data_IF_109941661290
#
_entry.id   IF_109941661290
#
_cell.length_a   1.000
_cell.length_b   1.000
_cell.length_c   1.000
_cell.angle_alpha   90.00
_cell.angle_beta   90.00
_cell.angle_gamma   90.00
#
_symmetry.space_group_name_H-M   'P 1'
#
loop_
_entity.id
_entity.type
_entity.pdbx_description
1 polymer ?
#
# COMPACT_ATOMS: atom_id res chain seq x y z
N UNK A 1 40.84 -47.62 52.48
CA UNK A 1 42.18 -49.02 52.25
C UNK A 1 41.65 -49.50 50.95
N UNK A 2 42.54 -49.12 49.66
CA UNK A 2 44.04 -49.35 49.53
C UNK A 2 44.53 -50.51 48.67
N UNK A 3 45.22 -49.85 48.00
CA UNK A 3 45.98 -50.67 46.81
C UNK A 3 45.19 -51.33 45.47
N UNK A 4 45.28 -51.06 44.22
CA UNK A 4 47.31 -51.27 43.25
C UNK A 4 47.41 -52.55 43.58
N UNK A 5 48.19 -53.42 42.02
CA UNK A 5 48.20 -52.72 40.66
C UNK A 5 48.23 -53.86 39.67
N UNK A 6 48.52 -53.58 38.36
CA UNK A 6 48.97 -54.43 37.47
C UNK A 6 48.05 -55.05 36.51
N UNK A 7 48.52 -55.73 35.56
CA UNK A 7 49.37 -55.26 34.02
C UNK A 7 48.86 -56.04 33.02
N UNK A 8 49.37 -56.16 32.05
CA UNK A 8 50.04 -56.30 30.36
C UNK A 8 48.66 -57.62 29.89
N UNK A 9 48.75 -56.83 28.36
CA UNK A 9 49.03 -57.31 27.63
C UNK A 9 48.33 -58.17 26.59
N UNK A 10 48.13 -58.12 25.09
CA UNK A 10 48.17 -58.46 24.07
C UNK A 10 47.24 -59.31 23.14
N UNK A 11 46.90 -58.42 21.72
CA UNK A 11 46.90 -59.25 20.91
C UNK A 11 45.44 -60.18 20.30
N UNK A 12 44.78 -59.48 19.22
CA UNK A 12 44.92 -59.72 17.75
C UNK A 12 44.02 -59.38 16.99
N UNK A 13 44.70 -59.40 15.49
CA UNK A 13 44.06 -58.07 14.72
C UNK A 13 42.95 -59.22 13.57
N UNK A 14 41.75 -58.08 13.46
CA UNK A 14 41.19 -58.83 12.23
C UNK A 14 40.74 -57.74 11.14
N UNK A 15 41.52 -58.42 10.36
CA UNK A 15 41.32 -57.92 8.76
C UNK A 15 40.23 -57.91 7.90
N UNK A 16 39.03 -57.91 7.80
CA UNK A 16 38.20 -58.31 6.88
C UNK A 16 38.55 -58.10 5.34
N UNK A 17 38.80 -58.95 4.42
CA UNK A 17 38.89 -58.33 2.66
C UNK A 17 37.75 -58.07 2.09
N UNK A 18 38.04 -57.09 1.34
CA UNK A 18 36.80 -56.65 -0.02
C UNK A 18 37.16 -57.63 -0.97
N UNK A 19 36.12 -58.65 -1.33
CA UNK A 19 35.93 -59.61 -2.70
C UNK A 19 35.14 -58.54 -3.95
N UNK A 20 35.91 -58.05 -4.95
CA UNK A 20 35.12 -57.65 -5.88
C UNK A 20 34.29 -58.73 -6.73
N UNK A 21 33.06 -58.43 -6.65
CA UNK A 21 32.02 -59.14 -7.74
C UNK A 21 31.58 -58.03 -8.66
N UNK A 22 32.00 -58.78 -10.07
CA UNK A 22 31.88 -58.46 -11.51
C UNK A 22 30.34 -57.76 -12.26
N UNK A 23 30.97 -57.61 -13.23
CA UNK A 23 29.94 -57.00 -14.26
C UNK A 23 29.19 -58.21 -14.86
N UNK A 24 28.04 -58.10 -15.23
CA UNK A 24 27.48 -58.55 -15.99
C UNK A 24 26.30 -58.01 -16.99
N UNK A 25 26.68 -57.98 -18.17
CA UNK A 25 25.98 -57.16 -19.14
C UNK A 25 24.79 -57.77 -19.67
N UNK A 26 24.03 -56.99 -20.06
CA UNK A 26 23.02 -57.27 -21.06
C UNK A 26 21.58 -58.37 -20.67
N UNK A 27 20.44 -57.71 -20.84
CA UNK A 27 19.56 -58.11 -21.60
C UNK A 27 18.49 -56.53 -21.60
N UNK A 28 18.50 -56.02 -22.79
CA UNK A 28 17.38 -55.05 -22.88
C UNK A 28 16.09 -55.73 -23.87
N UNK A 29 15.05 -56.04 -22.69
CA UNK A 29 13.56 -56.20 -23.13
C UNK A 29 12.92 -55.34 -23.90
N UNK A 30 12.78 -55.41 -25.12
CA UNK A 30 12.28 -54.35 -25.76
C UNK A 30 10.50 -55.06 -25.37
N UNK A 31 9.82 -53.17 -24.57
CA UNK A 31 8.87 -53.47 -24.83
C UNK A 31 8.03 -52.32 -25.57
N UNK A 32 7.71 -52.04 -26.65
CA UNK A 32 7.21 -51.07 -27.03
C UNK A 32 5.73 -50.80 -26.73
N UNK A 33 5.42 -50.54 -25.27
CA UNK A 33 4.17 -49.88 -25.18
C UNK A 33 3.81 -48.47 -25.97
N UNK A 34 3.00 -49.08 -27.33
CA UNK A 34 2.30 -47.33 -27.94
C UNK A 34 1.77 -46.42 -26.69
N UNK A 35 2.98 -45.38 -26.35
CA UNK A 35 2.09 -44.50 -26.14
C UNK A 35 2.12 -43.51 -26.73
N UNK A 36 0.82 -43.17 -27.43
CA UNK A 36 -0.60 -42.40 -28.12
C UNK A 36 0.24 -41.13 -27.24
N UNK A 37 1.22 -40.19 -27.59
CA UNK A 37 1.33 -38.84 -27.17
C UNK A 37 0.77 -38.19 -28.08
N UNK A 38 -0.57 -37.73 -27.04
CA UNK A 38 -1.62 -36.84 -27.90
C UNK A 38 -0.67 -35.25 -27.90
N UNK A 39 -0.81 -35.18 -29.05
CA UNK A 39 -0.85 -33.72 -29.33
C UNK A 39 -2.03 -32.70 -28.98
N UNK A 40 -1.50 -32.51 -27.80
CA UNK A 40 -2.36 -31.53 -26.80
C UNK A 40 -1.81 -30.38 -26.50
N UNK A 41 -1.56 -29.64 -26.95
CA UNK A 41 -1.81 -27.49 -26.53
C UNK A 41 -0.13 -27.57 -26.23
N UNK A 42 0.79 -28.06 -27.18
CA UNK A 42 1.72 -26.62 -27.40
C UNK A 42 1.62 -25.72 -27.64
N UNK A 43 0.83 -25.70 -28.71
CA UNK A 43 0.28 -24.36 -29.52
C UNK A 43 -0.33 -23.21 -28.07
N UNK A 44 -1.32 -24.30 -27.30
CA UNK A 44 -1.86 -23.16 -26.51
C UNK A 44 -1.01 -22.49 -25.29
N UNK A 45 0.23 -22.98 -24.74
CA UNK A 45 1.12 -22.42 -23.64
C UNK A 45 2.04 -21.17 -24.96
N UNK A 46 2.19 -21.33 -25.90
CA UNK A 46 2.98 -20.73 -27.13
C UNK A 46 2.25 -19.01 -26.94
N UNK A 47 1.04 -19.94 -27.41
CA UNK A 47 -0.03 -17.64 -27.21
C UNK A 47 -0.25 -17.36 -25.94
N UNK A 48 -0.06 -18.16 -24.79
CA UNK A 48 -0.21 -17.35 -23.55
C UNK A 48 1.03 -16.17 -23.10
N UNK A 49 1.97 -16.01 -23.53
CA UNK A 49 3.36 -15.70 -23.36
C UNK A 49 3.38 -14.76 -24.93
N UNK A 50 2.58 -14.71 -25.89
CA UNK A 50 2.52 -14.06 -26.47
C UNK A 50 1.18 -13.14 -26.51
N UNK A 51 -0.14 -13.54 -25.78
CA UNK A 51 -0.86 -12.55 -25.71
C UNK A 51 -0.55 -11.47 -24.35
N UNK A 52 0.59 -12.03 -23.28
CA UNK A 52 0.83 -10.93 -22.42
C UNK A 52 2.01 -10.12 -22.83
N UNK A 53 2.28 -10.53 -24.03
CA UNK A 53 3.60 -9.29 -24.85
C UNK A 53 2.48 -8.53 -26.13
N UNK A 54 1.24 -8.26 -26.33
CA UNK A 54 0.42 -7.63 -26.89
C UNK A 54 -0.24 -6.76 -25.64
N UNK A 55 -0.78 -7.09 -24.45
CA UNK A 55 -1.22 -6.57 -23.10
C UNK A 55 -0.42 -5.58 -22.76
N UNK A 56 1.07 -5.56 -22.70
CA UNK A 56 2.00 -4.96 -22.80
C UNK A 56 2.83 -3.99 -23.63
N UNK A 57 2.39 -3.98 -24.47
CA UNK A 57 2.64 -2.89 -25.44
C UNK A 57 1.29 -2.00 -25.64
N UNK A 58 0.37 -2.55 -25.46
CA UNK A 58 -0.58 -1.37 -25.10
C UNK A 58 -1.07 -0.85 -23.63
N UNK A 59 -0.56 -0.98 -22.69
CA UNK A 59 -0.05 -0.46 -21.99
C UNK A 59 0.86 0.71 -21.65
N UNK A 60 2.11 -0.10 -21.97
CA UNK A 60 3.17 0.98 -22.38
C UNK A 60 2.65 2.47 -23.43
N UNK A 61 1.87 1.40 -24.42
CA UNK A 61 1.07 2.62 -25.39
C UNK A 61 0.51 3.84 -25.08
N UNK A 62 -0.74 3.03 -24.14
CA UNK A 62 -1.47 4.29 -23.18
C UNK A 62 -0.84 5.41 -22.45
N UNK A 63 0.26 4.44 -21.34
CA UNK A 63 1.35 5.38 -20.46
C UNK A 63 1.53 6.40 -21.12
N UNK A 64 2.37 6.13 -22.42
CA UNK A 64 2.93 7.57 -22.93
C UNK A 64 2.24 8.66 -23.95
N UNK A 65 1.27 7.67 -24.47
CA UNK A 65 -0.08 8.45 -25.07
C UNK A 65 -0.87 9.62 -23.80
N UNK A 66 -1.12 9.04 -22.58
CA UNK A 66 -1.65 9.87 -21.29
C UNK A 66 -0.58 10.75 -20.68
N UNK A 67 0.31 10.10 -21.07
CA UNK A 67 1.69 11.48 -20.23
C UNK A 67 1.34 12.52 -21.27
N UNK A 68 2.22 12.08 -22.87
CA UNK A 68 2.07 13.64 -23.53
C UNK A 68 0.84 13.87 -24.03
N UNK A 69 0.16 13.72 -24.05
CA UNK A 69 -0.84 14.53 -23.69
C UNK A 69 -1.74 15.18 -22.85
N UNK A 70 -1.00 15.08 -21.49
CA UNK A 70 -1.11 15.57 -20.57
C UNK A 70 0.12 17.57 -20.61
N UNK A 71 -0.58 18.21 -20.96
CA UNK A 71 0.28 19.58 -20.70
C UNK A 71 1.08 20.07 -19.39
N UNK A 72 0.65 19.56 -18.31
CA UNK A 72 1.23 19.72 -17.48
C UNK A 72 2.91 18.69 -17.35
N UNK A 73 2.79 17.38 -17.88
CA UNK A 73 3.73 16.93 -18.38
C UNK A 73 4.57 17.50 -19.55
N UNK A 74 3.99 17.51 -20.31
CA UNK A 74 4.35 18.30 -21.54
C UNK A 74 5.77 19.25 -20.75
N UNK A 75 5.23 20.52 -20.26
CA UNK A 75 5.96 21.34 -19.93
C UNK A 75 7.02 20.55 -18.74
N UNK A 76 6.99 19.90 -18.17
CA UNK A 76 7.96 19.28 -16.97
C UNK A 76 9.04 18.70 -18.07
N UNK A 77 8.76 18.04 -19.02
CA UNK A 77 9.23 17.14 -19.88
C UNK A 77 10.73 18.14 -20.26
N UNK A 78 10.12 19.13 -20.97
CA UNK A 78 11.29 20.43 -21.28
C UNK A 78 12.30 20.48 -20.21
N UNK A 79 11.75 20.58 -19.14
CA UNK A 79 13.14 21.10 -17.97
C UNK A 79 13.51 19.60 -17.23
N UNK A 80 12.54 18.58 -16.95
CA UNK A 80 13.35 18.02 -15.87
C UNK A 80 14.04 16.21 -16.93
N UNK A 81 15.12 16.13 -16.70
CA UNK A 81 16.05 15.53 -17.63
C UNK A 81 15.70 14.07 -17.17
N UNK A 82 15.18 13.88 -16.03
CA UNK A 82 14.62 12.36 -15.57
C UNK A 82 13.83 11.97 -16.36
N UNK A 83 12.50 12.73 -16.24
CA UNK A 83 10.92 12.26 -17.13
C UNK A 83 12.27 12.40 -18.58
N UNK A 84 12.25 12.91 -19.38
CA UNK A 84 12.99 12.71 -20.70
C UNK A 84 13.31 11.55 -20.78
N UNK A 85 14.32 11.36 -19.41
CA UNK A 85 15.14 10.09 -19.58
C UNK A 85 14.24 8.84 -19.48
N UNK A 86 13.63 8.61 -18.87
CA UNK A 86 12.32 7.55 -18.87
C UNK A 86 11.43 7.65 -19.79
N UNK A 87 11.26 8.48 -20.45
CA UNK A 87 9.73 8.77 -22.10
C UNK A 87 10.86 8.28 -22.55
N UNK A 88 11.94 8.49 -22.71
CA UNK A 88 12.91 7.72 -23.78
C UNK A 88 13.06 6.30 -23.72
N UNK A 89 13.02 6.10 -22.54
CA UNK A 89 13.35 4.06 -21.92
C UNK A 89 12.28 3.19 -22.68
N UNK A 90 11.06 4.20 -22.33
CA UNK A 90 9.91 3.59 -22.63
C UNK A 90 9.61 3.45 -24.13
N UNK A 91 10.26 4.30 -24.70
CA UNK A 91 10.10 4.77 -25.99
C UNK A 91 10.94 3.45 -26.70
N UNK A 92 12.09 3.49 -26.56
CA UNK A 92 12.51 2.72 -26.69
C UNK A 92 12.31 1.02 -26.04
N UNK A 93 11.86 0.45 -25.28
CA UNK A 93 11.04 -0.36 -24.91
C UNK A 93 9.91 -1.20 -25.74
N UNK A 94 9.24 0.29 -26.21
CA UNK A 94 8.01 0.13 -27.25
C UNK A 94 8.90 -0.31 -28.65
N UNK A 95 9.58 0.31 -28.90
CA UNK A 95 10.21 -0.29 -30.01
C UNK A 95 11.33 -1.62 -30.39
N UNK A 96 11.44 -1.86 -29.03
CA UNK A 96 11.54 -3.43 -28.33
C UNK A 96 10.44 -4.64 -28.70
N UNK A 97 9.47 -4.13 -28.09
CA UNK A 97 8.08 -4.93 -28.54
C UNK A 97 7.69 -4.99 -29.69
N UNK A 98 7.78 -3.70 -30.16
CA UNK A 98 7.68 -4.05 -31.97
C UNK A 98 8.15 -5.00 -32.48
N UNK A 99 9.66 -4.53 -32.75
CA UNK A 99 10.11 -5.82 -33.41
C UNK A 99 10.45 -7.10 -32.63
N UNK A 100 9.99 -7.85 -31.37
CA UNK A 100 9.15 -9.00 -31.28
C UNK A 100 8.10 -9.34 -31.64
N UNK A 101 7.34 -8.39 -31.98
CA UNK A 101 5.87 -8.62 -32.55
C UNK A 101 5.65 -8.37 -33.75
N UNK A 102 6.30 -7.99 -34.09
CA UNK A 102 6.04 -7.62 -36.26
C UNK A 102 5.63 -8.61 -36.84
N UNK A 103 5.32 -9.60 -36.10
CA UNK A 103 4.30 -10.55 -37.39
C UNK A 103 2.39 -10.30 -36.99
N UNK A 104 2.13 -9.60 -35.75
CA UNK A 104 0.92 -9.40 -35.16
C UNK A 104 0.30 -7.92 -35.11
N UNK A 105 1.28 -7.25 -35.26
CA UNK A 105 0.90 -5.96 -34.99
C UNK A 105 0.51 -5.07 -36.38
N UNK A 106 -0.78 -4.74 -36.61
CA UNK A 106 -1.32 -4.53 -37.51
C UNK A 106 -0.85 -3.44 -38.46
N UNK A 107 0.78 -3.07 -38.82
CA UNK A 107 1.52 -2.53 -39.18
C UNK A 107 1.84 -1.06 -38.73
N UNK A 108 1.21 -0.32 -37.78
CA UNK A 108 1.75 0.45 -37.22
C UNK A 108 2.63 0.25 -36.23
N UNK A 109 3.96 1.06 -36.37
CA UNK A 109 5.20 1.12 -35.56
C UNK A 109 4.98 2.57 -34.90
N UNK A 110 4.60 2.37 -33.61
CA UNK A 110 4.15 3.69 -32.98
C UNK A 110 5.15 4.15 -32.05
N UNK A 111 6.53 3.46 -32.05
CA UNK A 111 7.74 3.58 -31.07
C UNK A 111 8.66 4.92 -31.81
N UNK A 112 8.35 4.87 -32.92
CA UNK A 112 9.17 6.56 -34.08
C UNK A 112 8.18 7.52 -34.03
N UNK A 113 6.85 7.43 -33.97
CA UNK A 113 6.00 8.32 -33.63
C UNK A 113 6.00 8.92 -32.61
N UNK A 114 6.20 8.58 -31.38
CA UNK A 114 6.13 8.82 -29.93
C UNK A 114 7.41 9.74 -30.25
N UNK A 115 8.45 9.32 -30.59
CA UNK A 115 9.78 9.68 -30.55
C UNK A 115 9.99 11.22 -31.28
N UNK A 116 9.49 11.03 -32.52
CA UNK A 116 9.04 12.41 -33.35
C UNK A 116 8.14 13.36 -32.29
N UNK A 117 7.39 12.89 -32.03
CA UNK A 117 6.57 13.60 -30.72
C UNK A 117 7.10 14.60 -29.92
N UNK A 118 8.07 13.60 -28.80
CA UNK A 118 8.83 14.03 -28.00
C UNK A 118 9.67 14.87 -28.04
N UNK A 119 10.76 14.68 -29.67
CA UNK A 119 11.29 15.55 -30.10
C UNK A 119 10.85 16.91 -30.26
N UNK A 120 9.81 16.87 -30.96
CA UNK A 120 8.71 18.30 -31.24
C UNK A 120 8.61 19.13 -30.02
N UNK A 121 8.48 18.60 -28.82
CA UNK A 121 8.18 18.80 -27.67
C UNK A 121 9.19 19.37 -26.71
N UNK A 122 10.47 18.47 -26.89
CA UNK A 122 11.91 19.30 -26.37
C UNK A 122 12.70 19.88 -27.03
N UNK A 123 11.90 20.38 -28.53
CA UNK A 123 13.27 20.57 -29.44
C UNK A 123 14.98 19.96 -29.17
N UNK A 124 15.00 18.63 -29.05
CA UNK A 124 16.53 17.93 -28.63
C UNK A 124 16.31 17.17 -29.64
N UNK A 125 17.08 16.64 -30.67
CA UNK A 125 17.27 15.73 -31.43
C UNK A 125 17.23 14.00 -30.58
N UNK A 126 16.48 13.15 -30.50
CA UNK A 126 16.56 11.93 -30.13
C UNK A 126 16.67 10.81 -31.06
N UNK A 127 17.17 9.81 -30.50
CA UNK A 127 17.52 8.57 -30.92
C UNK A 127 17.04 7.27 -30.23
N UNK A 128 16.42 6.34 -30.79
CA UNK A 128 16.13 5.24 -29.83
C UNK A 128 17.38 4.17 -30.08
N UNK A 129 17.92 4.10 -28.41
CA UNK A 129 19.07 3.14 -28.59
C UNK A 129 18.50 1.67 -28.65
N UNK A 130 18.88 0.87 -29.30
CA UNK A 130 18.72 -0.87 -28.86
C UNK A 130 18.52 -1.41 -27.60
N UNK A 131 17.79 -1.31 -26.53
CA UNK A 131 17.69 -2.00 -25.59
C UNK A 131 18.06 -3.26 -25.49
N UNK A 132 18.94 -3.61 -24.64
CA UNK A 132 19.14 -5.38 -24.16
C UNK A 132 18.12 -6.08 -24.49
N UNK A 133 18.04 -7.39 -24.50
CA UNK A 133 17.14 -8.33 -24.26
C UNK A 133 16.46 -7.95 -23.04
N UNK A 134 15.46 -7.69 -22.91
CA UNK A 134 14.56 -7.42 -21.57
C UNK A 134 13.64 -8.28 -21.54
N UNK A 135 12.95 -8.71 -19.58
CA UNK A 135 12.05 -9.29 -19.63
C UNK A 135 11.41 -8.68 -19.06
N UNK A 136 9.69 -8.78 -19.00
CA UNK A 136 8.44 -8.34 -19.22
C UNK A 136 8.48 -7.74 -17.66
N UNK A 137 9.27 -7.85 -16.87
CA UNK A 137 9.43 -7.60 -15.51
C UNK A 137 9.79 -6.26 -15.77
N UNK A 138 11.61 -6.15 -16.10
CA UNK A 138 12.53 -4.98 -16.30
C UNK A 138 11.30 -4.13 -16.54
N UNK A 139 10.54 -4.28 -17.96
CA UNK A 139 9.57 -3.06 -18.90
C UNK A 139 8.62 -2.67 -18.12
N UNK A 140 7.91 -3.39 -17.37
CA UNK A 140 6.85 -3.02 -16.37
C UNK A 140 7.52 -1.93 -15.31
N UNK A 141 8.78 -2.47 -14.54
CA UNK A 141 9.55 -2.09 -13.78
C UNK A 141 9.79 -0.39 -14.18
N UNK A 142 10.18 -0.20 -15.37
CA UNK A 142 10.68 1.19 -16.53
C UNK A 142 9.38 1.75 -16.38
N UNK A 143 8.33 1.28 -16.45
CA UNK A 143 7.06 2.09 -16.81
C UNK A 143 6.42 2.39 -15.53
N UNK A 144 6.65 1.93 -14.27
CA UNK A 144 6.34 2.03 -13.13
C UNK A 144 7.40 3.29 -12.86
N UNK A 145 8.38 3.25 -12.75
CA UNK A 145 9.41 4.61 -12.46
C UNK A 145 8.96 6.00 -13.55
N UNK A 146 8.78 5.52 -14.69
CA UNK A 146 8.40 6.69 -15.44
C UNK A 146 6.99 7.23 -14.68
N UNK A 147 5.89 6.84 -14.65
CA UNK A 147 5.12 6.97 -13.61
C UNK A 147 5.05 7.70 -12.79
N UNK A 148 5.73 6.95 -11.09
CA UNK A 148 6.31 7.37 -10.30
C UNK A 148 7.03 9.24 -10.45
N UNK A 149 7.59 9.00 -11.54
CA UNK A 149 8.57 10.41 -11.96
C UNK A 149 7.64 11.57 -12.43
N UNK A 150 6.73 11.11 -12.69
CA UNK A 150 5.65 12.26 -13.40
C UNK A 150 4.66 12.43 -12.20
N UNK A 151 4.20 11.87 -11.36
CA UNK A 151 3.33 11.80 -10.20
C UNK A 151 4.84 12.57 -9.38
N UNK A 152 5.27 12.44 -9.33
CA UNK A 152 6.20 13.36 -8.24
C UNK A 152 6.80 14.43 -8.34
N UNK A 153 6.97 14.50 -9.73
CA UNK A 153 7.19 15.92 -10.52
C UNK A 153 6.39 17.19 -10.87
N UNK A 154 5.28 16.20 -11.26
CA UNK A 154 4.15 17.19 -11.77
C UNK A 154 2.96 17.08 -10.95
N UNK A 155 2.69 18.09 -10.21
CA UNK A 155 1.75 18.71 -9.40
C UNK A 155 0.47 18.49 -10.29
N UNK A 156 -0.92 18.08 -9.65
CA UNK A 156 -2.16 17.15 -10.02
C UNK A 156 -1.94 16.73 -11.29
N UNK A 157 -0.78 15.49 -11.22
CA UNK A 157 -1.36 14.72 -12.69
C UNK A 157 -1.76 13.48 -11.41
N UNK A 158 -2.73 12.81 -11.62
CA UNK A 158 -2.95 12.04 -10.90
C UNK A 158 -2.41 10.43 -10.99
N UNK A 159 -2.07 9.38 -10.67
CA UNK A 159 -1.46 8.34 -11.24
C UNK A 159 -2.73 7.15 -12.18
N UNK A 160 -3.94 7.24 -11.61
CA UNK A 160 -4.85 6.81 -12.58
C UNK A 160 -5.33 7.24 -13.51
N UNK A 161 -4.33 8.43 -14.02
CA UNK A 161 -4.95 9.40 -15.14
C UNK A 161 -3.96 8.88 -16.12
N UNK A 162 -2.48 8.30 -15.68
CA UNK A 162 -1.86 7.99 -16.27
C UNK A 162 -1.66 6.32 -16.65
N UNK A 163 -2.48 5.33 -15.69
CA UNK A 163 -2.62 3.87 -16.11
C UNK A 163 -4.11 3.76 -16.94
N UNK A 164 -4.54 4.51 -16.71
CA UNK A 164 -5.77 4.33 -17.96
C UNK A 164 -5.62 3.80 -19.40
N UNK A 165 -5.98 2.45 -19.28
CA UNK A 165 -5.44 1.82 -21.05
C UNK A 165 -6.65 2.50 -22.12
N UNK A 166 -5.94 3.07 -22.93
CA UNK A 166 -6.68 3.59 -23.88
C UNK A 166 -6.69 2.78 -25.26
N UNK A 167 -7.16 2.37 -26.60
CA UNK A 167 -6.77 2.27 -27.77
C UNK A 167 -6.58 3.48 -28.62
N UNK A 168 -5.51 3.67 -28.98
CA UNK A 168 -4.50 4.81 -29.49
C UNK A 168 -4.22 4.15 -30.47
N UNK A 169 -4.91 4.59 -31.99
CA UNK A 169 -4.51 4.46 -32.56
C UNK A 169 -3.57 5.77 -33.70
N UNK A 170 -2.80 5.62 -34.52
CA UNK A 170 -2.31 6.37 -35.66
C UNK A 170 -2.95 7.94 -35.73
N UNK A 171 -4.12 7.85 -35.90
CA UNK A 171 -4.81 9.27 -35.82
C UNK A 171 -5.29 10.01 -34.63
N UNK A 172 -5.37 9.32 -33.41
CA UNK A 172 -5.03 10.34 -32.27
C UNK A 172 -3.63 10.38 -31.92
N UNK A 173 -2.94 10.02 -32.04
CA UNK A 173 -1.46 10.51 -32.33
C UNK A 173 -1.15 11.56 -32.71
N UNK A 174 -1.24 11.62 -34.59
CA UNK A 174 -1.22 12.72 -35.41
C UNK A 174 -2.38 13.96 -34.80
N UNK A 175 -3.19 13.88 -34.41
CA UNK A 175 -4.01 15.05 -33.68
C UNK A 175 -3.36 15.47 -32.54
N UNK A 176 -2.76 14.70 -31.41
CA UNK A 176 -2.42 14.99 -30.22
C UNK A 176 -0.39 15.81 -31.24
N UNK A 177 0.04 15.48 -31.82
CA UNK A 177 1.08 15.87 -32.76
C UNK A 177 0.87 17.37 -33.36
N UNK A 178 -0.38 17.36 -34.15
CA UNK A 178 -0.58 18.84 -34.66
C UNK A 178 -1.17 19.76 -32.95
N UNK A 179 -1.87 19.31 -32.08
CA UNK A 179 -2.25 19.82 -30.97
C UNK A 179 -0.79 20.80 -30.30
N UNK A 180 0.42 19.91 -30.84
CA UNK A 180 1.45 20.26 -29.67
C UNK A 180 2.12 21.15 -31.31
N UNK A 181 2.35 21.02 -32.48
CA UNK A 181 3.11 22.15 -33.46
C UNK A 181 1.64 23.47 -33.34
N UNK A 182 0.76 23.25 -33.00
CA UNK A 182 0.33 24.53 -33.27
C UNK A 182 0.49 25.55 -31.84
N UNK A 183 0.77 24.82 -30.77
CA UNK A 183 0.60 25.73 -29.54
C UNK A 183 2.30 26.06 -29.93
N UNK A 184 3.41 25.27 -30.48
CA UNK A 184 4.72 26.24 -30.42
C UNK A 184 4.72 27.22 -31.58
N UNK A 185 3.98 27.42 -32.36
CA UNK A 185 3.53 28.12 -33.28
C UNK A 185 3.25 29.40 -32.51
N UNK A 186 2.10 29.37 -31.98
CA UNK A 186 1.95 30.76 -30.84
C UNK A 186 2.60 31.16 -29.99
N UNK A 187 3.61 30.23 -29.61
CA UNK A 187 4.50 30.77 -28.60
C UNK A 187 5.52 32.05 -29.24
N UNK A 188 5.74 31.46 -30.24
CA UNK A 188 6.96 32.07 -31.29
C UNK A 188 6.65 33.31 -32.04
N UNK A 189 5.87 33.67 -32.19
CA UNK A 189 4.77 35.13 -32.88
C UNK A 189 4.98 35.95 -31.74
N UNK A 190 4.57 35.68 -30.03
CA UNK A 190 4.35 36.37 -29.38
C UNK A 190 6.12 37.08 -29.09
N UNK A 191 7.10 36.62 -29.65
CA UNK A 191 8.80 37.17 -28.96
C UNK A 191 9.02 37.69 -30.30
N UNK A 192 8.32 37.65 -31.20
CA UNK A 192 8.96 38.25 -32.61
C UNK A 192 8.62 40.15 -32.75
N UNK A 193 7.20 40.42 -31.71
CA UNK A 193 6.56 42.13 -32.13
C UNK A 193 7.38 42.43 -30.87
N UNK A 194 8.26 42.51 -30.19
CA UNK A 194 8.85 43.22 -28.85
C UNK A 194 10.29 43.60 -29.44
N UNK A 195 10.62 44.16 -31.06
CA UNK A 195 11.72 45.60 -31.14
C UNK A 195 11.68 45.79 -32.33
N UNK A 196 10.17 47.43 -32.21
CA UNK A 196 10.92 48.54 -32.14
C UNK A 196 10.03 50.46 -31.61
N UNK A 197 10.96 51.15 -31.90
CA UNK A 197 10.32 52.32 -31.42
C UNK A 197 10.00 52.48 -30.09
N UNK A 198 10.06 53.73 -29.73
CA UNK A 198 11.01 54.80 -28.82
C UNK A 198 10.74 55.72 -27.70
N UNK A 199 11.50 55.91 -26.54
CA UNK A 199 11.17 56.72 -25.36
C UNK A 199 10.32 58.39 -25.92
N UNK A 200 9.26 58.68 -25.20
CA UNK A 200 9.23 59.98 -24.72
C UNK A 200 8.47 60.06 -23.35
N UNK A 201 9.18 60.88 -22.98
CA UNK A 201 8.82 61.39 -21.18
C UNK A 201 7.57 62.46 -21.82
N UNK A 202 6.86 62.30 -20.62
CA UNK A 202 5.76 63.19 -20.03
C UNK A 202 5.60 63.61 -18.48
N UNK A 203 6.11 64.35 -17.60
CA UNK A 203 4.88 64.79 -16.43
C UNK A 203 3.61 64.74 -16.91
N UNK A 204 2.71 64.09 -15.66
CA UNK A 204 2.09 64.97 -15.14
C UNK A 204 0.69 64.45 -13.95
N UNK A 205 0.64 65.25 -12.94
CA UNK A 205 -0.35 65.12 -11.87
C UNK A 205 -1.69 64.47 -12.42
N UNK A 206 -2.74 63.24 -10.91
CA UNK A 206 -3.88 63.66 -11.37
C UNK A 206 -4.56 63.04 -9.75
N UNK A 207 -5.30 63.69 -8.53
CA UNK A 207 -5.44 62.92 -7.88
C UNK A 207 -6.87 62.20 -8.49
N UNK A 208 -7.44 61.41 -7.72
CA UNK A 208 -8.61 61.02 -7.14
C UNK A 208 -9.28 59.93 -7.46
N UNK A 209 -9.60 58.77 -6.64
CA UNK A 209 -11.09 57.92 -6.27
C UNK A 209 -11.61 57.33 -7.08
N UNK A 210 -12.11 56.14 -7.64
CA UNK A 210 -13.45 55.23 -6.94
C UNK A 210 -13.04 53.94 -6.83
N UNK A 211 -13.86 53.38 -6.14
CA UNK A 211 -13.63 51.96 -5.25
C UNK A 211 -14.51 51.47 -6.91
N UNK A 212 -13.56 50.04 -7.35
CA UNK A 212 -14.15 48.94 -7.64
C UNK A 212 -13.43 47.86 -7.09
N UNK A 213 -13.83 47.26 -6.46
CA UNK A 213 -13.35 45.69 -6.40
C UNK A 213 -13.01 44.79 -6.96
N UNK A 214 -12.03 44.98 -7.97
CA UNK A 214 -11.50 43.75 -8.78
C UNK A 214 -11.12 43.11 -8.21
N UNK A 215 -11.19 41.96 -8.53
CA UNK A 215 -11.64 40.28 -8.22
C UNK A 215 -10.22 40.07 -8.69
N UNK A 216 -9.21 40.27 -7.97
CA UNK A 216 -7.48 39.91 -8.80
C UNK A 216 -7.85 38.51 -8.77
N UNK A 217 -7.99 37.96 -10.43
CA UNK A 217 -7.36 36.78 -10.06
C UNK A 217 -5.41 36.53 -9.68
N UNK A 218 -5.48 36.03 -9.14
CA UNK A 218 -3.61 35.79 -8.66
C UNK A 218 -3.97 35.08 -8.93
N UNK A 219 -3.76 34.50 -10.59
CA UNK A 219 -3.30 33.56 -11.53
C UNK A 219 -1.71 33.57 -11.71
N UNK A 220 -0.78 32.65 -10.80
CA UNK A 220 0.18 31.82 -11.70
C UNK A 220 1.62 32.68 -11.61
N UNK A 221 1.79 33.49 -11.05
CA UNK A 221 3.50 33.74 -10.07
C UNK A 221 3.81 32.71 -9.06
N UNK A 222 4.66 31.98 -9.88
CA UNK A 222 5.84 31.14 -9.34
C UNK A 222 5.30 31.01 -8.12
N UNK A 223 4.76 30.22 -7.30
CA UNK A 223 4.58 29.38 -6.19
C UNK A 223 5.63 28.68 -5.57
N UNK A 224 6.59 27.76 -6.44
CA UNK A 224 7.92 27.23 -6.41
C UNK A 224 9.09 27.92 -5.74
N UNK A 225 8.86 29.20 -6.17
CA UNK A 225 9.97 29.91 -5.30
C UNK A 225 9.63 30.85 -4.00
N UNK A 226 8.61 30.30 -4.29
CA UNK A 226 7.89 31.04 -2.53
C UNK A 226 7.86 29.70 -1.34
N UNK A 227 7.61 28.24 -2.04
CA UNK A 227 8.05 27.00 -1.07
C UNK A 227 9.37 27.23 -0.21
N UNK A 228 10.58 27.29 -1.32
CA UNK A 228 11.79 27.25 -0.63
C UNK A 228 12.29 28.53 0.75
N UNK A 229 11.60 29.45 -0.09
CA UNK A 229 11.61 30.79 0.87
C UNK A 229 11.29 30.65 1.98
N UNK A 230 9.90 30.02 1.80
CA UNK A 230 8.79 29.65 2.94
C UNK A 230 9.58 28.95 4.34
N UNK A 231 9.65 27.86 3.63
CA UNK A 231 10.97 27.03 4.67
C UNK A 231 11.80 27.49 5.44
N UNK A 232 12.76 28.65 4.39
CA UNK A 232 13.66 29.09 5.32
C UNK A 232 13.38 30.21 6.06
N UNK A 233 12.15 30.94 6.34
CA UNK A 233 11.01 31.93 6.70
C UNK A 233 10.61 30.90 8.27
N UNK A 234 10.07 29.78 8.16
CA UNK A 234 9.65 29.18 8.87
C UNK A 234 10.86 28.65 10.36
N UNK A 235 11.61 28.73 9.56
CA UNK A 235 12.88 28.49 10.87
C UNK A 235 13.15 29.36 11.61
N UNK A 236 13.17 30.38 10.58
CA UNK A 236 13.28 31.83 11.78
C UNK A 236 12.59 32.74 12.61
N UNK A 237 10.98 31.76 12.75
CA UNK A 237 10.32 32.28 13.43
C UNK A 237 9.33 33.20 13.50
N UNK A 238 9.83 33.36 11.63
CA UNK A 238 8.92 35.07 11.23
C UNK A 238 7.62 34.97 10.85
N UNK A 239 7.21 33.64 10.54
CA UNK A 239 5.91 32.98 9.83
C UNK A 239 5.03 32.40 11.01
N UNK A 240 3.98 33.01 10.93
CA UNK A 240 2.48 32.83 11.93
C UNK A 240 2.53 31.00 11.80
N UNK A 241 2.07 30.58 12.95
CA UNK A 241 1.59 28.89 12.51
C UNK A 241 0.01 28.48 11.93
N UNK A 242 0.33 27.25 11.05
CA UNK A 242 -1.00 27.03 10.64
C UNK A 242 -1.85 27.17 11.63
N UNK A 243 -2.86 27.69 11.32
CA UNK A 243 -4.51 27.35 12.57
C UNK A 243 -4.85 25.98 12.79
N UNK A 244 -4.76 25.29 11.39
CA UNK A 244 -4.97 23.84 11.75
C UNK A 244 -3.74 22.93 12.37
N UNK A 245 -2.71 23.69 13.11
CA UNK A 245 -1.96 22.67 13.86
C UNK A 245 -2.11 23.15 15.07
N UNK A 246 -3.26 24.05 15.93
CA UNK A 246 -3.41 24.72 16.86
C UNK A 246 -4.21 23.07 17.31
N UNK A 247 -3.64 22.78 18.43
CA UNK A 247 -4.23 21.74 19.50
C UNK A 247 -6.29 22.10 19.35
N UNK A 248 -6.35 23.41 19.38
CA UNK A 248 -7.77 23.79 20.00
C UNK A 248 -8.47 23.84 18.03
N UNK A 249 -8.16 23.64 17.05
CA UNK A 249 -8.39 23.50 15.77
C UNK A 249 -9.33 22.03 15.86
N UNK A 250 -10.76 22.64 15.52
CA UNK A 250 -11.41 21.41 15.28
C UNK A 250 -11.72 21.58 13.79
N UNK A 251 -11.82 20.33 13.04
CA UNK A 251 -11.89 20.72 11.32
C UNK A 251 -12.97 20.01 11.09
N UNK A 252 -14.24 19.50 12.54
CA UNK A 252 -15.27 18.90 11.48
C UNK A 252 -16.48 19.53 12.10
N UNK A 253 -17.64 19.10 11.41
CA UNK A 253 -19.06 19.12 11.78
C UNK A 253 -19.68 19.46 12.96
N UNK A 254 -19.38 17.93 13.41
CA UNK A 254 -20.26 17.44 14.42
C UNK A 254 -19.01 17.20 15.76
N UNK A 255 -19.17 17.65 16.46
CA UNK A 255 -19.17 16.77 17.94
C UNK A 255 -19.65 15.44 18.90
N UNK A 256 -19.72 14.47 18.11
CA UNK A 256 -20.53 13.33 18.43
C UNK A 256 -19.92 13.00 20.46
N UNK A 257 -20.94 13.33 21.19
CA UNK A 257 -20.52 13.42 22.56
C UNK A 257 -20.57 11.63 22.67
N UNK A 258 -20.80 11.06 22.15
CA UNK A 258 -21.12 9.31 22.23
C UNK A 258 -19.62 8.72 21.73
N UNK A 259 -18.98 9.45 21.28
CA UNK A 259 -17.60 8.61 20.69
C UNK A 259 -16.66 8.28 21.48
N UNK A 260 -16.31 9.34 22.72
CA UNK A 260 -14.99 8.74 23.35
C UNK A 260 -15.77 7.62 24.77
N UNK A 261 -17.04 7.45 24.55
CA UNK A 261 -18.05 6.16 25.10
C UNK A 261 -17.59 5.30 24.34
N UNK A 262 -18.02 5.15 22.90
CA UNK A 262 -18.04 3.87 21.90
C UNK A 262 -16.23 3.77 22.27
N UNK A 263 -15.55 4.46 21.93
CA UNK A 263 -14.19 4.08 22.01
C UNK A 263 -13.42 3.22 23.09
N UNK A 264 -13.94 3.49 23.83
CA UNK A 264 -13.54 2.68 25.63
C UNK A 264 -14.82 1.54 25.88
N UNK A 265 -15.74 1.41 24.98
CA UNK A 265 -16.43 -0.14 25.16
C UNK A 265 -15.75 -1.02 23.97
N UNK A 266 -15.27 -0.23 22.90
CA UNK A 266 -14.76 -0.69 21.88
C UNK A 266 -13.24 -1.48 22.54
N UNK A 267 -12.39 -1.15 23.70
CA UNK A 267 -11.16 -1.08 23.89
C UNK A 267 -11.53 -2.39 25.06
N UNK A 268 -12.32 -2.29 25.60
CA UNK A 268 -12.77 -3.13 26.70
C UNK A 268 -13.42 -4.52 26.24
N UNK A 269 -14.31 -4.20 24.86
CA UNK A 269 -14.09 -5.75 23.89
C UNK A 269 -13.01 -6.27 23.13
N UNK A 270 -12.34 -5.88 23.16
CA UNK A 270 -11.26 -5.83 22.48
C UNK A 270 -9.99 -6.59 23.39
N UNK A 271 -10.44 -6.29 25.43
CA UNK A 271 -9.21 -6.69 25.76
C UNK A 271 -10.36 -8.06 26.08
N UNK A 272 -11.35 -8.02 26.22
CA UNK A 272 -12.07 -9.29 26.27
C UNK A 272 -11.94 -10.63 25.57
N UNK A 273 -11.98 -10.12 24.20
CA UNK A 273 -11.31 -10.88 23.17
C UNK A 273 -10.55 -11.30 23.12
N UNK A 274 -9.56 -10.60 23.17
CA UNK A 274 -8.27 -11.25 23.60
C UNK A 274 -7.76 -12.01 24.81
N UNK A 275 -8.82 -11.75 25.81
CA UNK A 275 -8.97 -13.21 27.02
C UNK A 275 -9.46 -14.15 26.62
N UNK A 276 -10.52 -14.64 25.80
CA UNK A 276 -11.42 -15.66 25.36
C UNK A 276 -10.19 -16.57 24.01
N UNK A 277 -9.14 -15.84 23.36
CA UNK A 277 -8.73 -15.77 22.14
C UNK A 277 -7.02 -16.87 23.07
N UNK A 278 -6.79 -16.02 24.33
CA UNK A 278 -6.05 -16.92 25.04
C UNK A 278 -6.18 -18.26 25.74
N UNK A 279 -7.65 -18.29 25.80
CA UNK A 279 -8.25 -19.04 26.73
C UNK A 279 -8.04 -20.49 25.64
N UNK A 280 -8.28 -20.39 24.54
CA UNK A 280 -9.01 -21.08 23.38
C UNK A 280 -7.66 -21.82 22.82
N UNK A 281 -6.82 -20.95 22.97
CA UNK A 281 -5.32 -21.41 22.80
C UNK A 281 -4.76 -22.53 23.69
N UNK A 282 -4.89 -22.19 25.26
CA UNK A 282 -4.63 -22.63 26.29
C UNK A 282 -5.33 -23.88 26.15
N UNK A 283 -6.32 -24.16 25.62
CA UNK A 283 -7.48 -25.27 25.65
C UNK A 283 -6.54 -26.42 24.50
N UNK A 284 -6.53 -25.83 23.52
CA UNK A 284 -6.52 -26.09 21.80
C UNK A 284 -4.79 -26.65 22.12
N UNK A 285 -3.96 -26.27 22.98
CA UNK A 285 -2.46 -27.00 23.41
C UNK A 285 -2.73 -28.05 24.29
N UNK A 286 -3.98 -28.31 25.11
CA UNK A 286 -4.62 -29.56 25.81
C UNK A 286 -5.34 -30.90 24.74
N UNK A 287 -5.37 -30.24 23.55
CA UNK A 287 -6.05 -31.71 22.62
C UNK A 287 -5.01 -32.35 22.45
N UNK A 288 -4.54 -33.67 23.24
CA UNK A 288 -3.72 -34.38 22.78
C UNK A 288 -4.72 -35.80 23.01
N UNK A 289 -4.44 -36.76 22.30
CA UNK A 289 -5.19 -38.17 21.36
C UNK A 289 -4.12 -39.15 21.31
N UNK A 290 -4.37 -40.55 21.01
CA UNK A 290 -3.58 -41.45 20.44
C UNK A 290 -4.23 -41.46 19.09
N UNK A 291 -3.40 -41.29 17.61
CA UNK A 291 -4.34 -42.02 17.39
C UNK A 291 -4.13 -43.42 16.63
N UNK A 292 -4.73 -44.32 16.44
CA UNK A 292 -4.36 -45.36 16.06
C UNK A 292 -4.51 -45.74 14.99
N UNK A 293 -3.20 -45.59 13.45
CA UNK A 293 -3.33 -45.61 12.29
C UNK A 293 -3.11 -47.58 11.61
N UNK A 294 -4.36 -47.85 11.04
CA UNK A 294 -5.26 -49.31 10.71
C UNK A 294 -3.84 -49.66 10.36
N UNK A 295 -2.90 -48.94 9.69
CA UNK A 295 -1.56 -50.67 8.69
C UNK A 295 -0.50 -50.91 10.01
N UNK A 296 -0.09 -50.21 11.37
CA UNK A 296 1.03 -50.82 11.95
C UNK A 296 0.05 -51.03 13.64
N UNK A 297 -1.25 -50.60 13.61
CA UNK A 297 -1.61 -50.85 15.12
C UNK A 297 -0.64 -50.09 16.15
N UNK A 298 -0.08 -49.70 15.80
CA UNK A 298 0.82 -48.87 17.20
C UNK A 298 0.31 -47.20 16.70
N UNK A 299 -0.12 -47.40 18.50
CA UNK A 299 -0.75 -45.95 18.43
C UNK A 299 0.65 -44.73 18.22
N UNK A 300 -0.10 -43.69 17.89
CA UNK A 300 0.93 -42.86 16.87
C UNK A 300 0.20 -41.38 18.05
N UNK A 301 0.91 -41.03 18.81
CA UNK A 301 0.85 -39.82 19.42
C UNK A 301 0.46 -38.74 18.56
N UNK A 302 -0.31 -37.64 18.33
CA UNK A 302 -0.31 -36.32 18.09
C UNK A 302 -0.68 -35.59 19.06
N UNK A 303 -0.01 -34.18 18.73
CA UNK A 303 -0.34 -33.23 19.37
C UNK A 303 -0.70 -32.07 18.38
N UNK A 304 -2.24 -31.73 18.93
CA UNK A 304 -2.67 -30.87 17.95
C UNK A 304 -1.98 -29.08 17.39
N UNK A 305 -1.26 -29.07 18.81
CA UNK A 305 -0.79 -27.71 19.22
C UNK A 305 0.42 -27.40 18.16
N UNK A 306 0.66 -28.61 17.73
CA UNK A 306 2.29 -28.23 16.73
C UNK A 306 2.30 -27.76 15.38
N UNK A 307 0.51 -27.61 14.63
CA UNK A 307 0.62 -27.13 13.48
C UNK A 307 -0.64 -25.67 13.36
N UNK A 308 -0.41 -24.95 14.89
CA UNK A 308 -0.98 -23.89 14.89
C UNK A 308 0.17 -22.88 14.42
N UNK A 309 -0.47 -21.68 14.19
CA UNK A 309 -0.21 -20.62 13.48
C UNK A 309 0.17 -19.63 14.45
N UNK A 310 0.82 -19.78 15.50
CA UNK A 310 0.93 -19.30 16.88
C UNK A 310 1.49 -17.92 16.48
N UNK A 311 2.53 -17.80 15.11
CA UNK A 311 2.66 -16.30 14.82
C UNK A 311 1.48 -15.62 14.76
N UNK A 312 0.10 -15.76 13.77
CA UNK A 312 -0.89 -15.34 13.90
C UNK A 312 -1.49 -14.85 15.22
N UNK A 313 -1.72 -15.80 15.96
CA UNK A 313 -2.16 -15.68 17.61
C UNK A 313 -1.43 -14.48 18.02
N UNK A 314 0.13 -14.67 18.53
CA UNK A 314 0.68 -13.99 19.19
C UNK A 314 0.77 -12.49 17.86
N UNK A 315 0.46 -12.06 16.92
CA UNK A 315 0.12 -10.86 16.51
C UNK A 315 -1.00 -10.22 16.62
N UNK A 316 -1.90 -11.39 16.72
CA UNK A 316 -3.23 -11.05 17.15
C UNK A 316 -3.55 -10.27 18.39
N UNK A 317 -3.10 -11.17 19.53
CA UNK A 317 -2.80 -10.28 21.08
C UNK A 317 -2.38 -9.53 20.71
N UNK A 318 -0.92 -8.79 20.50
CA UNK A 318 -0.55 -7.39 20.11
C UNK A 318 -0.56 -6.57 19.41
N UNK A 319 -1.73 -6.82 18.44
CA UNK A 319 -2.67 -5.68 17.70
C UNK A 319 -3.51 -5.58 18.53
N UNK A 320 -4.54 -6.35 18.86
CA UNK A 320 -5.79 -6.29 19.61
C UNK A 320 -5.52 -4.98 21.22
N UNK A 321 -4.09 -5.43 21.69
CA UNK A 321 -4.18 -4.89 22.78
C UNK A 321 -3.89 -3.49 22.35
N UNK A 322 -2.77 -3.49 21.56
CA UNK A 322 -2.13 -2.36 20.72
C UNK A 322 -3.39 -1.15 20.63
N UNK A 323 -4.18 -1.70 19.73
CA UNK A 323 -5.52 -0.87 19.12
C UNK A 323 -6.56 -0.27 20.47
N UNK A 324 -6.43 -1.11 21.64
CA UNK A 324 -7.34 -1.07 23.15
C UNK A 324 -6.82 0.00 23.92
N UNK A 325 -5.06 -0.20 23.80
CA UNK A 325 -4.07 1.24 24.25
C UNK A 325 -4.47 2.58 23.47
N UNK A 326 -4.51 2.12 21.99
CA UNK A 326 -4.51 3.67 21.42
C UNK A 326 -6.10 4.02 21.61
N UNK A 327 -7.19 3.24 21.86
CA UNK A 327 -8.70 3.63 22.77
C UNK A 327 -8.51 4.55 23.74
N UNK A 328 -7.45 3.57 25.12
CA UNK A 328 -7.95 3.98 26.11
C UNK A 328 -7.13 5.34 26.86
N UNK A 329 -6.08 5.30 25.41
CA UNK A 329 -5.17 6.35 26.16
C UNK A 329 -5.63 7.59 26.15
N UNK A 330 -5.45 9.11 27.27
CA UNK A 330 -6.05 10.18 27.08
C UNK A 330 -5.62 11.02 25.77
N UNK A 331 -6.30 11.27 25.62
CA UNK A 331 -6.25 11.92 23.75
C UNK A 331 -5.37 13.41 24.11
N UNK A 332 -4.56 13.69 23.14
CA UNK A 332 -3.75 14.99 23.37
C UNK A 332 -4.72 16.18 22.93
N UNK A 333 -5.09 15.77 21.53
CA UNK A 333 -5.84 16.96 21.04
C UNK A 333 -7.23 16.53 21.27
N UNK A 334 -8.22 17.67 20.87
CA UNK A 334 -9.48 17.51 20.64
C UNK A 334 -9.96 17.15 19.48
N UNK A 335 -9.08 16.80 18.33
CA UNK A 335 -9.38 15.81 17.30
C UNK A 335 -9.83 14.61 17.35
N UNK A 336 -8.73 13.79 18.20
CA UNK A 336 -8.59 12.82 18.53
C UNK A 336 -9.73 12.42 19.98
N UNK A 337 -10.15 13.39 20.28
CA UNK A 337 -11.25 12.84 21.20
C UNK A 337 -12.72 12.39 20.32
N UNK A 338 -12.92 13.10 19.19
CA UNK A 338 -13.92 12.93 19.01
C UNK A 338 -13.99 12.24 16.99
N UNK A 339 -12.79 12.06 16.59
CA UNK A 339 -12.70 11.25 15.67
C UNK A 339 -11.92 10.22 15.81
N UNK A 340 -11.72 9.24 15.08
CA UNK A 340 -11.10 7.72 14.70
C UNK A 340 -10.39 7.95 13.43
N UNK A 341 -9.16 7.43 12.95
CA UNK A 341 -8.73 7.63 11.84
C UNK A 341 -9.79 6.28 10.70
N UNK A 342 -10.06 6.47 9.38
CA UNK A 342 -10.87 5.72 8.55
C UNK A 342 -9.74 4.54 9.05
N UNK A 343 -8.20 4.88 8.36
CA UNK A 343 -7.11 3.69 8.12
C UNK A 343 -6.90 2.95 9.79
N UNK A 344 -7.31 3.48 10.72
CA UNK A 344 -7.18 2.41 11.75
C UNK A 344 -8.59 1.68 11.95
N UNK A 345 -9.63 2.70 11.75
CA UNK A 345 -10.91 1.33 11.78
C UNK A 345 -10.55 0.67 10.56
N UNK A 346 -10.37 0.84 9.32
CA UNK A 346 -10.50 0.25 8.83
C UNK A 346 -9.14 -0.87 9.29
N UNK A 347 -8.10 -1.03 9.07
CA UNK A 347 -7.18 -2.40 9.43
C UNK A 347 -7.67 -2.75 10.77
N UNK A 348 -8.19 -1.99 11.65
CA UNK A 348 -8.82 -2.95 13.18
C UNK A 348 -10.11 -4.23 12.42
N UNK A 349 -11.02 -3.31 11.88
CA UNK A 349 -11.85 -4.34 10.77
C UNK A 349 -11.14 -5.52 10.01
N UNK A 350 -10.28 -5.42 9.24
CA UNK A 350 -9.93 -6.24 8.45
C UNK A 350 -8.99 -7.09 9.61
N UNK A 351 -8.76 -6.94 10.52
CA UNK A 351 -7.97 -7.71 11.56
C UNK A 351 -9.13 -8.56 12.04
N UNK A 352 -10.14 -7.81 12.21
CA UNK A 352 -11.33 -8.60 13.22
C UNK A 352 -11.91 -9.63 12.27
N UNK A 353 -11.99 -9.59 11.11
CA UNK A 353 -12.34 -10.70 10.16
C UNK A 353 -11.70 -11.85 9.75
N UNK A 354 -9.70 -11.09 10.29
CA UNK A 354 -8.96 -12.30 9.73
C UNK A 354 -9.19 -13.10 10.72
N UNK A 355 -9.32 -12.14 12.44
CA UNK A 355 -9.47 -13.49 13.46
C UNK A 355 -10.88 -14.61 13.64
N UNK A 356 -11.70 -13.88 13.05
CA UNK A 356 -12.93 -14.95 12.83
C UNK A 356 -12.57 -16.20 11.44
N UNK A 357 -12.18 -15.65 11.09
CA UNK A 357 -11.94 -16.38 10.12
C UNK A 357 -11.24 -17.71 10.29
N UNK A 358 -10.35 -17.00 10.82
CA UNK A 358 -9.14 -18.28 11.18
C UNK A 358 -9.81 -19.01 12.15
N UNK A 359 -10.65 -18.53 13.23
CA UNK A 359 -11.36 -19.11 14.60
C UNK A 359 -12.67 -20.53 13.67
N UNK A 360 -13.00 -19.79 12.57
CA UNK A 360 -14.11 -20.72 11.69
C UNK A 360 -13.26 -21.78 10.79
N UNK A 361 -12.53 -21.00 10.13
CA UNK A 361 -11.65 -22.33 9.90
C UNK A 361 -11.37 -23.42 10.61
N UNK A 362 -10.68 -23.28 11.62
CA UNK A 362 -10.13 -24.18 12.78
C UNK A 362 -11.51 -25.26 13.42
N UNK A 363 -12.51 -24.84 13.37
CA UNK A 363 -13.81 -25.19 13.66
C UNK A 363 -14.24 -26.15 12.49
N UNK A 364 -13.44 -25.89 11.67
CA UNK A 364 -14.24 -26.62 10.29
C UNK A 364 -13.12 -28.08 10.14
N UNK A 365 -14.33 -28.78 9.61
CA UNK A 365 -13.99 -30.33 9.18
C UNK A 365 -12.94 -30.25 8.30
N UNK A 366 -13.19 -29.52 7.11
CA UNK A 366 -12.26 -30.02 6.10
C UNK A 366 -10.71 -29.03 6.77
N UNK A 367 -10.41 -28.29 7.89
CA UNK A 367 -9.54 -27.71 8.28
C UNK A 367 -8.65 -29.44 9.08
N UNK A 368 -9.64 -30.11 9.86
CA UNK A 368 -9.13 -31.46 10.32
C UNK A 368 -8.85 -32.41 9.03
N UNK A 369 -9.52 -32.50 8.62
CA UNK A 369 -9.17 -33.26 7.41
C UNK A 369 -7.73 -32.85 6.33
N UNK A 370 -7.73 -31.38 6.33
CA UNK A 370 -6.41 -30.80 5.43
C UNK A 370 -5.28 -31.26 6.20
N UNK A 371 -5.32 -31.25 7.95
CA UNK A 371 -4.36 -31.37 8.74
C UNK A 371 -3.82 -32.90 8.86
N UNK A 372 -4.60 -33.92 8.58
CA UNK A 372 -4.62 -35.21 8.84
C UNK A 372 -3.55 -35.70 7.41
N UNK A 373 -4.35 -35.25 6.27
CA UNK A 373 -3.33 -35.20 5.49
C UNK A 373 -2.38 -34.78 5.05
N UNK A 374 -1.93 -33.51 5.96
CA UNK A 374 -0.50 -33.21 5.71
C UNK A 374 0.49 -34.06 6.62
N UNK A 375 -0.17 -34.86 7.53
CA UNK A 375 0.49 -35.75 7.88
C UNK A 375 1.19 -36.99 7.84
N UNK A 376 -0.30 -37.60 7.08
CA UNK A 376 -0.60 -39.08 6.54
C UNK A 376 -1.16 -39.15 5.55
N UNK A 377 -0.22 -40.46 4.51
CA UNK A 377 -0.46 -40.37 3.09
C UNK A 377 -2.22 -40.63 2.83
N UNK A 378 -2.82 -39.50 2.01
CA UNK A 378 -4.15 -39.99 1.74
C UNK A 378 -4.93 -41.16 1.65
N UNK A 379 -4.03 -42.56 0.91
CA UNK A 379 -4.16 -43.52 1.20
C UNK A 379 -3.98 -44.63 2.28
N UNK A 380 -3.65 -43.84 3.14
CA UNK A 380 -3.39 -44.11 4.97
C UNK A 380 -4.53 -44.06 5.87
N UNK A 381 -5.09 -43.06 5.10
CA UNK A 381 -6.29 -42.43 6.05
C UNK A 381 -7.65 -43.09 6.53
N UNK A 382 -7.64 -43.54 7.47
CA UNK A 382 -9.08 -44.22 7.72
C UNK A 382 -9.79 -42.88 7.81
N UNK A 383 -11.28 -43.11 7.38
CA UNK A 383 -11.81 -42.14 6.89
C UNK A 383 -12.81 -41.99 8.43
N UNK A 384 -12.93 -42.88 8.81
CA UNK A 384 -13.18 -42.49 10.55
C UNK A 384 -12.33 -41.87 11.93
N UNK A 385 -11.37 -41.36 10.85
CA UNK A 385 -9.51 -40.74 12.13
C UNK A 385 -10.91 -39.25 12.35
N UNK A 386 -11.55 -39.19 11.37
CA UNK A 386 -12.17 -37.21 11.76
C UNK A 386 -13.16 -37.35 12.82
N UNK A 387 -13.90 -38.86 12.48
CA UNK A 387 -14.95 -39.27 13.57
C UNK A 387 -14.67 -39.48 15.36
N UNK A 388 -13.70 -40.28 15.16
CA UNK A 388 -12.69 -40.41 16.82
C UNK A 388 -12.15 -38.84 16.89
N UNK A 389 -11.63 -38.08 16.56
CA UNK A 389 -10.99 -37.17 17.04
C UNK A 389 -12.32 -36.04 17.33
N UNK A 390 -13.43 -36.15 16.76
CA UNK A 390 -15.10 -35.49 17.48
C UNK A 390 -15.66 -36.43 18.46
N UNK A 391 -15.33 -36.94 18.82
CA UNK A 391 -15.66 -37.77 19.58
C UNK A 391 -14.60 -37.52 21.14
N UNK A 392 -13.55 -37.55 21.34
CA UNK A 392 -12.80 -36.72 22.27
C UNK A 392 -13.19 -35.47 23.21
N UNK A 393 -13.24 -35.64 24.40
CA UNK A 393 -13.75 -34.78 24.77
C UNK A 393 -13.05 -33.50 24.83
N UNK A 394 -11.95 -33.65 25.09
CA UNK A 394 -10.98 -32.16 25.11
C UNK A 394 -11.64 -31.41 23.16
N UNK A 395 -11.62 -32.17 23.01
CA UNK A 395 -11.62 -31.68 21.32
C UNK A 395 -13.45 -30.85 21.22
N UNK A 396 -14.21 -31.46 21.80
CA UNK A 396 -15.73 -31.09 22.13
C UNK A 396 -15.53 -29.78 22.65
N UNK A 397 -14.80 -29.86 24.10
CA UNK A 397 -14.43 -28.28 24.76
C UNK A 397 -13.49 -27.29 23.97
N UNK A 398 -12.84 -27.77 23.38
CA UNK A 398 -12.02 -26.78 22.19
C UNK A 398 -13.36 -26.33 21.18
N UNK A 399 -14.17 -27.02 20.50
CA UNK A 399 -14.50 -26.83 19.39
C UNK A 399 -15.84 -25.47 20.17
N UNK A 400 -16.33 -25.81 21.55
CA UNK A 400 -17.60 -24.62 22.38
C UNK A 400 -16.52 -23.81 22.48
N UNK A 401 -15.69 -23.35 23.06
CA UNK A 401 -14.61 -22.52 22.72
C UNK A 401 -14.51 -21.44 21.84
N UNK A 402 -14.17 -22.20 20.58
CA UNK A 402 -13.61 -21.57 19.61
C UNK A 402 -14.91 -20.40 18.43
N UNK A 403 -16.15 -21.61 19.27
CA UNK A 403 -17.06 -21.01 18.46
C UNK A 403 -17.81 -19.80 19.91
N UNK A 404 -17.46 -19.56 20.64
CA UNK A 404 -17.82 -18.72 21.76
C UNK A 404 -16.71 -17.56 21.54
N UNK A 405 -15.55 -18.39 21.47
CA UNK A 405 -14.53 -16.80 21.01
C UNK A 405 -14.85 -15.98 19.84
N UNK A 406 -15.42 -16.60 18.40
CA UNK A 406 -15.93 -16.38 17.24
C UNK A 406 -17.14 -15.41 17.99
N UNK A 407 -18.01 -15.53 18.50
CA UNK A 407 -18.91 -15.13 18.56
C UNK A 407 -18.52 -13.52 19.52
N UNK A 408 -17.88 -13.98 20.51
CA UNK A 408 -17.31 -12.51 20.89
C UNK A 408 -16.76 -11.76 20.34
N UNK A 409 -15.91 -12.17 19.30
CA UNK A 409 -15.17 -11.21 18.21
C UNK A 409 -16.35 -10.27 17.57
N UNK A 410 -17.28 -10.95 16.94
CA UNK A 410 -18.44 -10.39 16.68
C UNK A 410 -18.90 -9.04 17.02
N UNK A 411 -19.01 -8.45 18.69
CA UNK A 411 -19.46 -7.54 18.61
C UNK A 411 -17.99 -6.17 18.71
N UNK A 412 -16.99 -6.53 18.82
CA UNK A 412 -16.31 -5.56 18.84
C UNK A 412 -16.48 -4.87 16.84
N UNK A 413 -16.73 -6.16 16.13
CA UNK A 413 -16.44 -5.86 14.21
C UNK A 413 -17.52 -4.99 13.81
N UNK A 414 -19.35 -5.38 15.27
CA UNK A 414 -20.38 -4.55 14.75
C UNK A 414 -20.28 -3.00 15.67
N UNK A 415 -19.74 -2.69 16.75
CA UNK A 415 -18.89 -1.57 17.19
C UNK A 415 -18.12 -0.91 16.36
N UNK A 416 -17.27 -1.45 15.62
CA UNK A 416 -16.25 -0.71 14.38
C UNK A 416 -17.60 -0.47 13.51
N UNK A 417 -18.09 -0.76 12.75
CA UNK A 417 -19.03 -0.25 11.61
C UNK A 417 -20.07 0.95 12.91
N UNK A 418 -20.53 0.78 13.73
CA UNK A 418 -21.01 2.16 14.41
C UNK A 418 -20.40 3.15 14.11
N UNK A 419 -19.22 3.02 14.73
CA UNK A 419 -17.87 3.99 14.73
C UNK A 419 -17.72 4.93 13.53
N UNK A 420 -17.60 3.50 12.06
CA UNK A 420 -17.25 4.27 11.23
C UNK A 420 -18.88 5.47 10.81
N UNK A 421 -19.55 4.73 10.70
CA UNK A 421 -21.22 5.64 10.37
C UNK A 421 -20.97 7.10 11.54
N UNK A 422 -20.98 6.64 12.62
CA UNK A 422 -20.73 8.04 13.64
C UNK A 422 -19.74 9.10 13.35
N UNK A 423 -18.39 8.43 12.14
CA UNK A 423 -17.58 9.30 12.45
C UNK A 423 -17.59 10.99 11.61
N UNK A 424 -17.06 11.94 12.30
CA UNK A 424 -17.89 12.95 11.91
C UNK A 424 -17.07 13.59 10.61
N UNK A 425 -17.64 14.37 9.85
CA UNK A 425 -17.43 14.29 7.96
C UNK A 425 -16.43 15.86 8.36
N UNK A 426 -15.48 16.33 7.72
CA UNK A 426 -14.72 17.47 7.94
C UNK A 426 -15.38 18.57 7.07
N UNK A 427 -15.51 19.49 8.03
CA UNK A 427 -15.91 20.90 7.78
C UNK A 427 -14.70 21.66 6.77
N UNK A 428 -15.08 21.54 5.32
CA UNK A 428 -14.41 21.83 4.39
C UNK A 428 -14.28 23.41 4.36
N UNK A 429 -15.50 24.00 5.04
CA UNK A 429 -15.40 25.90 5.04
C UNK A 429 -14.91 25.85 5.84
N UNK A 430 -14.62 25.23 7.32
CA UNK A 430 -13.78 25.77 8.35
C UNK A 430 -12.32 25.77 7.89
N UNK A 431 -12.08 24.78 7.07
CA UNK A 431 -11.02 24.26 6.59
C UNK A 431 -10.24 25.28 5.80
N UNK A 432 -11.18 25.66 4.61
CA UNK A 432 -10.75 26.82 3.39
C UNK A 432 -10.23 28.04 4.25
N UNK A 433 -11.53 28.90 5.09
CA UNK A 433 -11.35 29.60 6.55
C UNK A 433 -10.00 29.88 6.55
N UNK A 434 -9.51 28.77 7.57
CA UNK A 434 -8.39 28.74 8.20
C UNK A 434 -6.98 28.59 7.39
N UNK A 435 -7.35 28.50 6.04
CA UNK A 435 -6.25 28.67 4.97
C UNK A 435 -6.37 29.75 4.98
N UNK A 436 -7.56 30.72 4.17
CA UNK A 436 -7.56 32.02 3.77
C UNK A 436 -6.70 32.84 5.09
N UNK A 437 -7.40 32.52 6.27
CA UNK A 437 -6.40 33.41 7.54
C UNK A 437 -4.99 33.66 7.26
N UNK A 438 -4.68 31.86 7.05
CA UNK A 438 -3.25 32.00 7.81
C UNK A 438 -2.60 32.53 5.95
N UNK A 439 -3.38 32.49 5.05
CA UNK A 439 -2.42 33.18 3.85
C UNK A 439 -2.70 34.86 4.23
N UNK A 440 -3.56 35.60 4.80
CA UNK A 440 -3.17 36.68 5.29
C UNK A 440 -2.81 37.32 6.58
N UNK A 441 -2.15 36.26 7.08
CA UNK A 441 -1.42 36.18 8.30
C UNK A 441 -0.18 36.28 7.47
N UNK A 442 0.39 35.40 6.67
CA UNK A 442 1.78 35.24 6.11
C UNK A 442 1.89 36.48 5.07
N UNK A 443 0.47 37.15 4.11
CA UNK A 443 0.89 38.46 3.80
C UNK A 443 0.99 39.69 4.66
N UNK A 444 0.63 39.71 5.61
CA UNK A 444 0.78 40.61 6.45
C UNK A 444 2.03 40.53 7.08
N UNK A 445 2.22 39.86 7.75
CA UNK A 445 3.76 39.33 8.17
C UNK A 445 5.15 39.88 7.20
N UNK A 446 4.99 39.41 6.06
CA UNK A 446 5.38 39.64 4.40
C UNK A 446 5.54 41.48 4.37
N UNK A 447 4.57 42.02 4.71
CA UNK A 447 4.77 43.89 4.70
C UNK A 447 4.76 44.08 6.17
N UNK A 448 5.70 42.97 7.07
CA UNK A 448 5.83 43.87 8.00
C UNK A 448 4.97 44.25 9.56
N UNK A 449 3.46 43.92 8.80
CA UNK A 449 2.05 44.25 9.95
C UNK A 449 1.96 42.89 10.62
N UNK A 450 1.43 43.41 11.98
CA UNK A 450 1.15 42.56 12.60
C UNK A 450 -0.40 42.05 12.20
N UNK A 451 -0.82 40.66 12.29
CA UNK A 451 -2.43 40.26 11.95
C UNK A 451 -2.69 39.33 13.38
N UNK A 452 -3.92 39.52 13.42
CA UNK A 452 -4.19 38.87 14.60
C UNK A 452 -5.60 37.53 13.66
N UNK A 453 -4.70 36.51 13.85
CA UNK A 453 -5.68 35.18 13.66
C UNK A 453 -7.18 35.49 13.97
N UNK A 454 -8.44 35.22 13.33
CA UNK A 454 -9.71 35.48 13.65
C UNK A 454 -9.88 34.14 15.36
N UNK A 455 -10.17 34.64 16.34
CA UNK A 455 -10.51 33.52 17.14
C UNK A 455 -11.34 32.11 16.98
N UNK A 456 -12.73 32.95 16.30
CA UNK A 456 -13.46 31.96 16.20
C UNK A 456 -13.10 30.91 15.36
N UNK A 457 -12.51 30.79 14.96
CA UNK A 457 -11.96 29.29 14.06
C UNK A 457 -11.58 27.89 14.90
N UNK A 458 -10.84 28.59 16.25
CA UNK A 458 -10.53 27.84 17.64
C UNK A 458 -11.74 27.97 18.47
N UNK A 459 -11.96 26.33 19.13
CA UNK A 459 -12.68 26.05 20.10
C UNK A 459 -12.49 26.41 20.82
N UNK A 460 -12.98 27.41 22.13
CA UNK A 460 -12.71 27.56 23.48
C UNK A 460 -12.76 26.76 24.39
N UNK A 461 -13.21 25.67 23.72
CA UNK A 461 -13.60 24.36 25.02
C UNK A 461 -12.50 23.74 25.25
N UNK A 462 -12.75 23.92 27.14
CA UNK A 462 -12.03 23.35 27.19
C UNK A 462 -10.49 22.68 27.22
N UNK A 463 -9.10 23.10 27.48
CA UNK A 463 -7.56 22.56 27.39
C UNK A 463 -7.94 21.14 28.20
N UNK A 464 -7.89 19.81 27.52
CA UNK A 464 -7.62 19.32 28.35
C UNK A 464 -7.09 19.12 29.91
N UNK A 465 -5.99 20.12 29.69
CA UNK A 465 -5.62 20.52 31.17
C UNK A 465 -6.51 21.07 32.36
N UNK A 466 -7.82 21.24 32.18
CA UNK A 466 -8.61 21.59 33.51
C UNK A 466 -9.02 20.17 34.19
N UNK A 467 -8.90 19.30 33.46
CA UNK A 467 -8.85 17.59 33.94
C UNK A 467 -7.46 17.24 34.76
N UNK A 468 -6.65 17.56 34.48
CA UNK A 468 -5.12 17.45 34.65
C UNK A 468 -4.64 18.20 36.71
N UNK A 469 -5.05 19.90 36.32
CA UNK A 469 -5.56 20.92 37.05
C UNK A 469 -6.42 20.49 37.74
N UNK A 470 -7.76 19.94 37.82
CA UNK A 470 -8.25 19.01 39.18
C UNK A 470 -8.17 18.25 39.56
N UNK A 471 -7.44 17.12 38.94
CA UNK A 471 -6.51 15.81 39.43
C UNK A 471 -5.95 16.37 40.42
N UNK A 472 -4.74 17.34 40.01
CA UNK A 472 -3.81 17.79 40.66
C UNK A 472 -4.21 18.63 41.92
N UNK A 473 -5.00 19.25 41.86
CA UNK A 473 -5.76 19.86 43.07
C UNK A 473 -6.52 19.45 44.16
N UNK A 474 -7.17 18.59 43.50
CA UNK A 474 -7.45 17.30 44.42
C UNK A 474 -6.62 15.89 44.76
N UNK A 475 -5.77 15.96 44.61
CA UNK A 475 -4.06 15.08 45.01
C UNK A 475 -3.66 15.95 46.07
N UNK A 476 -2.96 17.45 45.76
CA UNK A 476 -2.86 18.20 46.85
C UNK A 476 -3.40 18.61 48.11
N UNK A 477 -5.09 18.27 48.44
CA UNK A 477 -5.38 18.56 49.31
C UNK A 477 -5.95 17.58 50.44
N UNK A 478 -4.95 16.44 50.23
CA UNK A 478 -5.16 15.08 51.09
C UNK A 478 -4.11 14.56 51.62
N UNK A 479 -3.20 15.74 52.01
CA UNK A 479 -1.90 16.04 52.85
C UNK A 479 -1.67 16.25 53.81
#
# INVERSE_FOLDING_TARGET
MSKKDDLLNNNEDKKKEIKPRKKKTEQAVVLKDEIKESNIDQDQYLNKDEIITVELYNEILSTLFNSLSNPIVRNEIKVNENILKYTELQISNLFFLETALSKKLTGQKMAKEFLQLTANITDLALSISKSPKKTRIDILEDRNLLIVTIVNSCKGVERESLEKVRTVDSAALKGLNDQISALSNFTSEEKSNTADQPVFNQDSNSENTNNQVENNNLNNTNIRDLNNNMANLTKLGVLPQHPASSPNFYPYLTKPGIVPNLKKALAGLLILSNLFIIITIIISSFVKGPLTIDINKEPVDFVLSQTNNWLILIMTIILYFSFAYIFIRPTKILREKYRISFFMLGLLFFWLIVTMSYFFWEVSDNYYQNFFLSVVKKEDLNPDVVKHLKALPNFKVFKIFAIITSAICILPLLLVLVLILINPRVDRNKVMRANVEYQNAINAALNGKKYDIDQSLFDHDEPANKDKKRRKANFSGRF
#
